data_IF_176791835303
#
_entry.id   IF_176791835303
#
_cell.length_a   1.000
_cell.length_b   1.000
_cell.length_c   1.000
_cell.angle_alpha   90.00
_cell.angle_beta   90.00
_cell.angle_gamma   90.00
#
_symmetry.space_group_name_H-M   'P 1'
#
loop_
_entity.id
_entity.type
_entity.pdbx_description
1 polymer ?
#
# COMPACT_ATOMS: atom_id res chain seq x y z
N UNK A 1 -5.22 -20.94 16.04
CA UNK A 1 -5.49 -20.10 17.10
C UNK A 1 -6.56 -19.31 17.13
N UNK A 2 -7.25 -18.39 18.14
CA UNK A 2 -8.51 -17.63 17.60
C UNK A 2 -8.22 -16.30 17.19
N UNK A 3 -9.02 -15.82 16.71
CA UNK A 3 -8.52 -14.26 15.86
C UNK A 3 -8.50 -13.30 17.48
N UNK A 4 -8.79 -13.26 18.35
CA UNK A 4 -8.58 -12.85 18.93
C UNK A 4 -6.27 -13.04 20.11
N UNK A 5 -6.54 -14.14 19.71
CA UNK A 5 -5.08 -14.55 20.06
C UNK A 5 -4.19 -14.33 19.15
N UNK A 6 -4.59 -14.27 18.02
CA UNK A 6 -3.88 -13.34 16.94
C UNK A 6 -3.27 -12.07 16.63
N UNK A 7 -4.74 -11.24 16.83
CA UNK A 7 -4.59 -9.62 17.24
C UNK A 7 -3.44 -9.30 18.24
N UNK A 8 -3.90 -10.28 19.55
CA UNK A 8 -3.27 -9.96 20.58
C UNK A 8 -1.61 -10.19 20.33
N UNK A 9 -1.43 -11.24 19.77
CA UNK A 9 0.17 -12.07 19.79
C UNK A 9 0.89 -10.74 18.71
N UNK A 10 0.02 -10.31 17.69
CA UNK A 10 0.39 -9.36 16.66
C UNK A 10 0.76 -8.15 17.38
N UNK A 11 -0.05 -7.78 18.11
CA UNK A 11 0.13 -6.46 18.99
C UNK A 11 0.93 -6.14 19.70
N UNK A 12 1.73 -6.89 20.93
CA UNK A 12 2.67 -7.78 21.76
C UNK A 12 3.84 -7.49 20.77
N UNK A 13 3.77 -8.48 19.95
CA UNK A 13 4.74 -8.36 18.85
C UNK A 13 5.29 -7.18 18.43
N UNK A 14 4.64 -6.45 17.48
CA UNK A 14 4.81 -4.79 17.50
C UNK A 14 5.25 -4.15 18.37
N UNK A 15 4.77 -4.04 19.42
CA UNK A 15 5.39 -3.37 20.82
C UNK A 15 6.52 -3.78 20.76
N UNK A 16 7.03 -4.91 21.22
CA UNK A 16 8.10 -5.37 21.52
C UNK A 16 9.47 -5.15 20.32
N UNK A 17 9.10 -5.63 18.70
CA UNK A 17 10.27 -5.32 17.78
C UNK A 17 10.47 -3.65 18.17
N UNK A 18 9.03 -2.62 18.38
CA UNK A 18 9.13 -1.44 17.79
C UNK A 18 10.13 -0.62 19.03
N UNK A 19 10.31 -1.40 20.06
CA UNK A 19 11.07 -1.29 21.20
C UNK A 19 12.70 -1.89 20.82
N UNK A 20 12.52 -2.97 20.28
CA UNK A 20 14.16 -3.58 20.19
C UNK A 20 14.50 -1.99 18.96
N UNK A 21 14.19 -1.88 18.02
CA UNK A 21 14.26 -1.01 16.80
C UNK A 21 14.32 0.47 17.74
N UNK A 22 14.06 1.25 18.59
CA UNK A 22 14.09 2.25 19.28
C UNK A 22 15.54 1.95 20.32
N UNK A 23 15.82 1.17 20.83
CA UNK A 23 16.74 1.11 21.78
C UNK A 23 18.31 1.05 21.09
N UNK A 24 18.07 -0.18 20.22
CA UNK A 24 19.15 -0.24 19.54
C UNK A 24 19.68 -0.39 17.92
N UNK A 25 18.39 0.11 17.12
CA UNK A 25 18.66 0.35 15.60
C UNK A 25 18.10 1.40 15.03
N UNK A 26 17.45 2.48 16.18
CA UNK A 26 16.80 3.82 15.86
C UNK A 26 16.50 3.92 14.34
N UNK A 27 15.99 3.26 13.77
CA UNK A 27 15.41 3.40 12.17
C UNK A 27 13.95 3.96 12.34
N UNK A 28 13.73 4.47 11.49
CA UNK A 28 12.17 4.56 11.05
C UNK A 28 11.16 3.76 11.56
N UNK A 29 10.01 3.69 11.92
CA UNK A 29 9.29 2.89 13.22
C UNK A 29 9.35 1.55 11.99
N UNK A 30 8.35 1.81 10.61
CA UNK A 30 8.04 0.73 10.03
C UNK A 30 8.93 -0.05 9.61
N UNK A 31 10.07 0.46 8.76
CA UNK A 31 11.48 -0.01 8.54
C UNK A 31 11.82 -0.52 9.51
N UNK A 32 12.45 -0.39 11.20
CA UNK A 32 12.98 -1.13 11.65
C UNK A 32 11.89 -2.06 12.76
N UNK A 33 10.97 -2.13 12.58
CA UNK A 33 9.76 -3.00 12.73
C UNK A 33 10.55 -4.54 11.91
N UNK A 34 10.23 -3.91 10.58
CA UNK A 34 10.35 -5.01 9.78
C UNK A 34 11.65 -5.93 9.80
N UNK A 35 12.67 -5.02 9.84
CA UNK A 35 14.32 -5.67 10.12
C UNK A 35 14.49 -6.41 10.95
N UNK A 36 13.52 -5.78 12.73
CA UNK A 36 13.70 -7.10 13.28
C UNK A 36 12.80 -8.21 13.03
N UNK A 37 11.91 -8.10 12.69
CA UNK A 37 10.85 -9.48 12.47
C UNK A 37 11.57 -10.13 11.23
N UNK A 38 12.40 -9.78 10.28
CA UNK A 38 12.91 -10.30 9.40
C UNK A 38 14.59 -11.02 10.05
N UNK A 39 15.35 -10.41 11.13
CA UNK A 39 16.46 -11.03 11.29
C UNK A 39 15.77 -11.56 12.39
N UNK A 40 14.73 -11.55 13.26
CA UNK A 40 13.89 -12.84 14.54
C UNK A 40 13.68 -13.98 13.32
N UNK A 41 13.13 -13.84 12.31
CA UNK A 41 12.69 -14.98 11.17
C UNK A 41 14.02 -15.68 10.52
N UNK A 42 15.15 -14.96 10.03
CA UNK A 42 16.18 -15.62 10.14
C UNK A 42 16.62 -16.31 11.28
N UNK A 43 17.29 -15.78 12.17
CA UNK A 43 17.48 -16.69 13.32
C UNK A 43 17.07 -17.70 13.66
N UNK A 44 15.50 -17.86 13.74
CA UNK A 44 14.91 -19.12 14.04
C UNK A 44 14.90 -19.89 12.97
N UNK A 45 15.16 -19.89 11.26
CA UNK A 45 15.19 -20.71 10.39
C UNK A 45 16.50 -21.33 10.68
N UNK A 46 17.68 -20.30 11.14
CA UNK A 46 19.25 -20.81 11.70
C UNK A 46 19.50 -22.26 12.51
N UNK A 47 18.35 -21.67 13.82
CA UNK A 47 18.06 -22.66 15.02
C UNK A 47 17.62 -23.65 14.73
N UNK A 48 16.48 -23.61 13.26
CA UNK A 48 15.55 -24.90 12.99
C UNK A 48 16.69 -25.93 12.07
N UNK A 49 17.70 -24.72 11.48
CA UNK A 49 18.61 -25.68 10.53
C UNK A 49 19.62 -26.48 11.34
N UNK A 50 20.22 -25.92 12.94
CA UNK A 50 20.99 -26.81 13.49
C UNK A 50 20.55 -27.63 14.77
N UNK A 51 18.85 -27.56 14.62
CA UNK A 51 18.22 -28.29 15.78
C UNK A 51 17.30 -28.33 15.56
N UNK A 52 16.99 -29.41 14.35
CA UNK A 52 15.85 -29.91 13.66
C UNK A 52 14.43 -30.58 14.97
N UNK A 53 15.02 -31.08 15.58
CA UNK A 53 14.46 -31.64 16.36
C UNK A 53 13.33 -30.60 17.27
N UNK A 54 13.45 -29.24 17.41
CA UNK A 54 12.66 -28.38 18.27
C UNK A 54 11.51 -27.81 17.25
N UNK A 55 11.44 -28.52 16.17
CA UNK A 55 10.38 -27.73 15.22
C UNK A 55 9.91 -26.81 15.45
N UNK A 56 10.59 -25.71 15.50
CA UNK A 56 10.21 -24.23 16.00
C UNK A 56 9.77 -23.72 14.89
N UNK A 57 10.52 -23.57 13.48
CA UNK A 57 10.27 -22.75 12.68
C UNK A 57 8.54 -23.43 11.81
N UNK A 58 8.67 -24.68 12.17
CA UNK A 58 7.00 -25.30 11.51
C UNK A 58 6.53 -25.39 12.28
N UNK A 59 6.06 -25.03 13.58
CA UNK A 59 5.04 -25.00 14.20
C UNK A 59 4.75 -23.04 14.13
N UNK A 60 5.79 -22.22 13.96
CA UNK A 60 5.36 -20.97 13.78
C UNK A 60 4.88 -20.79 12.20
N UNK A 61 5.37 -21.99 11.20
CA UNK A 61 4.81 -21.85 9.64
C UNK A 61 3.57 -22.02 9.82
N UNK A 62 2.96 -22.90 10.77
CA UNK A 62 1.40 -23.79 10.68
C UNK A 62 0.85 -22.39 11.48
N UNK A 63 1.16 -21.73 12.41
CA UNK A 63 0.20 -20.69 12.78
C UNK A 63 -0.01 -18.96 11.87
N UNK A 64 1.20 -19.19 11.12
CA UNK A 64 1.12 -17.99 9.83
C UNK A 64 0.61 -18.57 8.50
N UNK A 65 0.10 -20.05 8.40
CA UNK A 65 -0.46 -20.37 7.49
C UNK A 65 -2.02 -20.00 8.00
N UNK A 66 -2.11 -20.02 9.16
CA UNK A 66 -3.51 -20.01 9.88
C UNK A 66 -3.99 -18.60 10.52
N UNK A 67 -2.58 -17.89 10.09
CA UNK A 67 -3.10 -16.07 9.97
C UNK A 67 -3.27 -16.11 8.31
N UNK A 68 -4.12 -16.06 7.80
CA UNK A 68 -4.59 -15.63 6.31
C UNK A 68 -4.32 -14.40 6.43
N UNK A 69 -3.14 -14.06 6.21
CA UNK A 69 -2.37 -12.60 6.08
C UNK A 69 -3.22 -11.72 5.18
N UNK A 70 -3.14 -12.57 3.81
CA UNK A 70 -3.84 -11.97 2.74
C UNK A 70 -5.38 -11.40 2.91
N UNK A 71 -6.21 -12.19 3.64
CA UNK A 71 -7.35 -12.00 4.14
C UNK A 71 -8.06 -11.04 4.92
N UNK A 72 -6.75 -10.92 6.01
CA UNK A 72 -6.45 -10.13 7.22
C UNK A 72 -6.29 -8.72 6.84
N UNK A 73 -5.13 -8.65 6.10
CA UNK A 73 -4.32 -6.95 5.19
C UNK A 73 -6.09 -6.69 4.45
N UNK A 74 -6.09 -7.43 3.21
CA UNK A 74 -7.18 -7.05 2.27
C UNK A 74 -8.98 -6.74 2.92
N UNK A 75 -9.29 -7.39 3.74
CA UNK A 75 -10.54 -7.25 3.92
C UNK A 75 -10.66 -6.36 5.22
N UNK A 76 -9.58 -6.42 6.25
CA UNK A 76 -9.74 -6.16 7.61
C UNK A 76 -8.92 -4.76 7.59
N UNK A 77 -7.57 -4.65 7.23
CA UNK A 77 -6.68 -3.63 7.55
C UNK A 77 -6.56 -2.34 6.38
N UNK A 78 -6.79 -2.61 4.72
CA UNK A 78 -6.70 -2.17 4.02
C UNK A 78 -7.51 -0.57 4.10
N UNK A 79 -8.99 -1.20 4.40
CA UNK A 79 -9.96 0.03 4.07
C UNK A 79 -9.19 1.14 5.45
N UNK A 80 -8.62 0.74 6.22
CA UNK A 80 -8.21 1.64 7.65
C UNK A 80 -7.21 2.09 6.93
N UNK A 81 -5.98 1.66 6.51
CA UNK A 81 -4.90 1.97 6.72
C UNK A 81 -5.04 3.14 4.91
N UNK A 82 -6.47 3.07 4.02
CA UNK A 82 -6.55 3.85 3.18
C UNK A 82 -7.21 5.09 3.72
N UNK A 83 -8.26 4.81 4.26
CA UNK A 83 -9.13 5.69 5.02
C UNK A 83 -8.10 6.75 5.95
N UNK A 84 -7.24 6.41 7.14
CA UNK A 84 -6.48 7.04 7.75
C UNK A 84 -5.33 7.88 6.63
N UNK A 85 -4.81 7.09 5.77
CA UNK A 85 -4.21 7.87 5.05
C UNK A 85 -4.03 9.27 3.85
N UNK A 86 -5.99 8.89 3.54
CA UNK A 86 -7.12 9.94 2.86
C UNK A 86 -6.83 11.19 4.22
N UNK A 87 -7.25 10.94 4.94
CA UNK A 87 -7.93 11.52 6.30
C UNK A 87 -6.98 13.04 6.47
N UNK A 88 -5.67 12.17 6.20
CA UNK A 88 -4.47 13.35 6.51
C UNK A 88 -4.25 14.23 5.02
N UNK A 89 -4.61 14.37 4.08
CA UNK A 89 -4.29 14.45 3.40
C UNK A 89 -5.22 16.11 3.15
N UNK A 90 -4.41 16.88 2.90
CA UNK A 90 -5.22 18.26 2.45
C UNK A 90 -5.83 18.41 1.35
N UNK A 91 -7.13 18.45 0.36
CA UNK A 91 -7.88 18.49 -0.50
C UNK A 91 -7.61 19.73 -1.13
N UNK A 92 -7.55 20.49 -0.52
CA UNK A 92 -7.07 22.25 -1.53
C UNK A 92 -5.32 22.51 -1.80
N UNK A 93 -4.72 21.25 -1.06
CA UNK A 93 -3.55 21.27 -1.79
C UNK A 93 -3.04 19.91 -2.85
N UNK A 94 -4.29 19.28 -2.59
CA UNK A 94 -4.11 18.09 -3.86
C UNK A 94 -4.53 18.55 -4.74
N UNK A 95 -6.00 19.42 -5.05
CA UNK A 95 -6.35 20.00 -5.90
C UNK A 95 -5.77 20.53 -6.64
N UNK A 96 -4.58 21.58 -6.84
CA UNK A 96 -3.30 22.05 -6.93
C UNK A 96 -2.68 21.27 -7.77
N UNK A 97 -2.55 20.34 -7.31
CA UNK A 97 -1.40 18.68 -8.09
C UNK A 97 -2.72 17.78 -8.63
N UNK A 98 -4.02 17.91 -8.76
CA UNK A 98 -5.05 17.03 -9.16
C UNK A 98 -4.59 16.21 -10.75
N UNK A 99 -4.19 17.00 -11.70
CA UNK A 99 -4.31 16.41 -13.22
C UNK A 99 -2.72 15.57 -12.99
N UNK A 100 -1.65 15.97 -12.20
CA UNK A 100 -0.34 15.15 -11.97
C UNK A 100 -0.69 13.76 -10.96
N UNK A 101 -0.99 14.23 -10.01
CA UNK A 101 -1.91 12.90 -9.30
C UNK A 101 -2.40 11.87 -10.37
N UNK A 102 -3.52 12.35 -10.64
CA UNK A 102 -4.35 11.74 -11.86
C UNK A 102 -3.87 11.08 -12.60
N UNK A 103 -2.85 11.59 -13.49
CA UNK A 103 -1.55 10.99 -14.49
C UNK A 103 -1.19 10.43 -13.73
N UNK A 104 -0.39 10.02 -12.61
CA UNK A 104 0.05 9.23 -11.99
C UNK A 104 -0.20 7.84 -11.77
N UNK A 105 -1.42 8.06 -11.01
CA UNK A 105 -2.50 6.74 -10.82
C UNK A 105 -3.12 6.37 -11.30
N UNK A 106 -3.42 6.61 -12.44
CA UNK A 106 -3.95 6.21 -13.71
C UNK A 106 -3.06 5.74 -15.01
N UNK A 107 -2.77 6.75 -15.59
CA UNK A 107 -1.51 6.28 -16.63
C UNK A 107 -0.34 5.52 -16.10
N UNK A 108 0.18 6.15 -15.09
CA UNK A 108 1.52 5.79 -14.63
C UNK A 108 1.00 4.58 -13.63
N UNK A 109 -0.06 3.84 -13.57
CA UNK A 109 -0.23 2.24 -12.91
C UNK A 109 -0.01 1.73 -13.86
N UNK A 110 -1.38 1.75 -15.42
CA UNK A 110 -1.45 1.20 -16.59
C UNK A 110 0.44 0.97 -17.28
N UNK A 111 0.98 1.89 -17.28
CA UNK A 111 2.39 1.41 -17.51
C UNK A 111 3.08 0.85 -16.87
N UNK A 112 3.08 1.27 -15.78
CA UNK A 112 3.67 0.55 -14.47
C UNK A 112 3.83 -1.30 -14.88
N UNK A 113 2.38 -1.76 -14.86
CA UNK A 113 1.84 -2.85 -14.88
C UNK A 113 2.16 -3.64 -16.69
N UNK A 114 2.22 -2.63 -17.52
CA UNK A 114 2.46 -2.78 -18.68
C UNK A 114 4.11 -3.09 -18.81
N UNK A 115 5.17 -2.23 -18.04
CA UNK A 115 6.52 -2.68 -18.54
C UNK A 115 6.89 -3.85 -17.67
N UNK A 116 6.66 -3.37 -16.23
CA UNK A 116 6.96 -4.19 -15.31
C UNK A 116 6.53 -6.11 -15.42
N UNK A 117 5.19 -6.25 -15.94
CA UNK A 117 4.88 -7.31 -16.32
C UNK A 117 5.04 -7.80 -17.84
N UNK A 118 5.20 -7.09 -18.96
CA UNK A 118 6.03 -7.45 -19.99
C UNK A 118 7.73 -8.20 -19.91
N UNK A 119 8.33 -7.05 -19.00
CA UNK A 119 9.49 -7.52 -18.78
C UNK A 119 9.74 -8.89 -17.93
N UNK A 120 8.64 -8.87 -17.27
CA UNK A 120 8.84 -10.05 -16.08
C UNK A 120 8.28 -11.41 -16.88
N UNK A 121 7.16 -11.35 -17.87
CA UNK A 121 7.17 -12.58 -18.93
C UNK A 121 8.50 -12.90 -19.78
N UNK A 122 9.05 -11.50 -20.20
CA UNK A 122 10.82 -12.03 -21.10
C UNK A 122 11.93 -13.04 -20.32
N UNK A 123 12.09 -12.24 -19.15
CA UNK A 123 12.92 -12.45 -18.01
C UNK A 123 12.77 -13.78 -17.55
N UNK A 124 11.41 -14.53 -17.51
CA UNK A 124 10.78 -15.41 -16.82
C UNK A 124 10.21 -16.79 -17.58
N UNK A 125 9.43 -16.70 -18.72
CA UNK A 125 8.91 -17.32 -19.81
C UNK A 125 7.50 -17.63 -19.52
N UNK A 126 7.05 -16.75 -18.18
CA UNK A 126 5.39 -17.21 -17.81
C UNK A 126 4.60 -15.93 -19.04
N UNK A 127 3.25 -16.85 -18.83
CA UNK A 127 2.39 -15.83 -19.86
C UNK A 127 1.83 -14.89 -18.89
N UNK A 128 2.20 -13.98 -20.62
CA UNK A 128 1.76 -12.42 -20.36
C UNK A 128 0.89 -12.09 -19.59
N UNK A 129 -0.34 -12.68 -19.33
CA UNK A 129 -0.98 -12.22 -18.63
C UNK A 129 -1.10 -12.63 -17.23
N UNK A 130 -0.50 -13.16 -16.48
CA UNK A 130 -0.19 -13.82 -15.26
C UNK A 130 1.09 -12.93 -14.77
N UNK A 131 2.28 -12.51 -16.29
CA UNK A 131 3.11 -11.32 -15.77
C UNK A 131 2.73 -10.03 -15.22
N UNK A 132 1.32 -9.84 -16.16
CA UNK A 132 0.46 -8.47 -16.13
C UNK A 132 -0.02 -8.12 -14.93
N UNK A 133 -0.23 -9.43 -14.09
CA UNK A 133 -0.96 -9.83 -12.76
C UNK A 133 0.15 -9.24 -11.91
N UNK A 134 1.50 -9.90 -11.92
CA UNK A 134 2.60 -8.98 -11.26
C UNK A 134 3.09 -8.08 -11.39
N UNK A 135 3.17 -7.24 -12.39
CA UNK A 135 3.15 -6.09 -12.81
C UNK A 135 2.35 -4.97 -12.17
N UNK A 136 0.34 -5.66 -12.01
CA UNK A 136 -0.45 -4.81 -11.45
C UNK A 136 0.17 -4.73 -10.13
N UNK A 137 0.28 -5.88 -9.29
CA UNK A 137 0.57 -6.02 -7.99
C UNK A 137 1.65 -5.33 -7.36
N UNK A 138 2.68 -5.24 -8.06
CA UNK A 138 3.73 -4.29 -7.69
C UNK A 138 3.96 -2.53 -8.59
N UNK A 139 2.58 -2.56 -8.58
CA UNK A 139 2.55 -0.92 -9.15
C UNK A 139 2.05 0.08 -8.07
N UNK A 140 1.71 -0.46 -7.32
CA UNK A 140 1.12 0.15 -5.48
C UNK A 140 2.45 1.09 -4.92
N UNK A 141 1.97 1.68 -4.33
CA UNK A 141 3.63 2.76 -3.74
C UNK A 141 3.24 3.02 -2.38
N UNK A 142 3.99 2.84 -1.24
CA UNK A 142 3.11 2.82 0.33
C UNK A 142 3.70 4.06 0.51
N UNK A 143 2.44 5.03 0.72
CA UNK A 143 2.39 6.68 1.02
C UNK A 143 3.39 7.03 2.71
N UNK A 144 2.92 6.11 3.82
CA UNK A 144 3.20 5.95 4.86
C UNK A 144 5.10 5.93 5.25
N UNK A 145 5.22 4.73 4.57
CA UNK A 145 6.49 4.26 4.61
C UNK A 145 7.83 5.55 3.62
N UNK A 146 7.43 5.98 2.76
CA UNK A 146 8.22 7.24 2.10
C UNK A 146 7.54 8.29 2.82
N UNK A 147 6.54 9.24 3.42
CA UNK A 147 6.24 10.45 4.01
C UNK A 147 7.49 10.38 5.56
N UNK A 148 6.68 8.70 6.15
CA UNK A 148 7.64 8.90 7.76
C UNK A 148 8.94 8.66 7.56
N UNK A 149 9.60 8.24 6.28
CA UNK A 149 11.85 8.68 6.13
C UNK A 149 11.94 10.16 5.60
N UNK A 150 10.51 10.60 4.80
CA UNK A 150 11.25 11.93 3.74
C UNK A 150 10.77 13.41 5.04
N UNK A 151 9.47 12.89 6.36
CA UNK A 151 9.76 14.35 7.29
C UNK A 151 10.87 14.68 7.47
N UNK A 152 12.55 14.04 7.61
CA UNK A 152 13.28 14.34 7.81
C UNK A 152 14.39 15.53 6.89
N UNK A 153 14.21 15.03 5.53
CA UNK A 153 13.96 15.65 4.83
C UNK A 153 13.92 17.33 4.14
N UNK A 154 12.96 17.57 4.72
CA UNK A 154 12.80 19.10 4.69
C UNK A 154 12.10 19.35 2.77
N UNK A 155 11.19 18.68 2.38
CA UNK A 155 10.91 18.57 1.02
C UNK A 155 10.09 19.80 0.87
N UNK A 156 9.80 20.41 -0.42
CA UNK A 156 8.86 21.39 -0.58
C UNK A 156 7.39 20.56 -0.14
N UNK A 157 5.99 21.54 0.19
CA UNK A 157 5.31 20.92 0.26
C UNK A 157 4.89 20.06 -0.76
N UNK A 158 4.69 20.94 -2.09
CA UNK A 158 4.11 20.18 -3.33
C UNK A 158 4.55 19.01 -3.99
N UNK A 159 5.78 18.45 -3.35
CA UNK A 159 5.98 17.00 -3.79
C UNK A 159 5.99 16.41 -2.97
N UNK A 160 5.46 16.74 -1.53
CA UNK A 160 5.09 16.07 -0.54
C UNK A 160 3.47 15.54 -0.90
N UNK A 161 2.52 16.28 -1.15
CA UNK A 161 1.46 16.23 -1.76
C UNK A 161 1.16 15.20 -2.90
N UNK A 162 2.43 15.60 -3.94
CA UNK A 162 1.90 14.59 -4.66
C UNK A 162 2.72 13.36 -4.66
N UNK A 163 3.57 13.25 -3.46
CA UNK A 163 3.84 11.42 -2.83
C UNK A 163 2.19 10.93 -2.50
N UNK A 164 2.49 11.55 -1.68
CA UNK A 164 0.49 10.92 -0.41
C UNK A 164 -0.35 10.97 -1.66
N UNK A 165 -0.58 11.86 -2.32
CA UNK A 165 -1.58 11.89 -3.52
C UNK A 165 -1.63 10.91 -4.43
N UNK A 166 -0.30 10.96 -5.24
CA UNK A 166 0.12 9.61 -5.86
C UNK A 166 -0.45 8.14 -5.19
N UNK A 167 0.28 8.20 -4.16
CA UNK A 167 0.32 6.54 -3.24
C UNK A 167 -0.71 6.20 -2.81
N UNK A 168 -1.72 7.15 -2.61
CA UNK A 168 -3.32 7.04 -2.13
C UNK A 168 -4.16 6.39 -3.41
N UNK A 169 -3.71 7.18 -4.38
CA UNK A 169 -4.88 6.30 -5.03
C UNK A 169 -4.47 5.40 -5.87
N UNK A 170 -2.99 5.43 -5.97
CA UNK A 170 -2.87 4.05 -6.84
C UNK A 170 -2.83 2.79 -6.17
N UNK A 171 -2.80 2.88 -5.02
CA UNK A 171 -2.94 1.33 -4.08
C UNK A 171 -4.50 1.21 -4.65
N UNK A 172 -5.57 2.17 -4.78
CA UNK A 172 -7.07 1.56 -4.84
C UNK A 172 -6.72 1.08 -6.65
N UNK A 173 -6.46 1.74 -7.74
CA UNK A 173 -6.25 1.77 -8.66
C UNK A 173 -5.77 0.62 -8.97
N UNK A 174 -4.37 0.49 -8.91
CA UNK A 174 -4.08 -1.26 -8.86
C UNK A 174 -4.56 -2.25 -7.99
N UNK A 175 -5.15 -2.18 -7.11
CA UNK A 175 -6.39 -3.25 -6.64
C UNK A 175 -7.27 -3.79 -7.31
N UNK A 176 -8.32 -2.70 -8.08
CA UNK A 176 -8.76 -2.72 -9.26
C UNK A 176 -7.95 -3.21 -10.70
N UNK A 177 -6.96 -3.10 -10.97
CA UNK A 177 -6.77 -2.99 -11.86
C UNK A 177 -6.00 -5.14 -11.70
N UNK A 178 -5.51 -5.48 -10.57
CA UNK A 178 -5.12 -6.05 -10.24
C UNK A 178 -6.43 -7.58 -10.27
N UNK A 179 -7.37 -6.92 -10.01
CA UNK A 179 -8.22 -8.02 -9.70
C UNK A 179 -8.82 -8.11 -10.89
N UNK A 180 -8.96 -7.22 -11.95
CA UNK A 180 -9.50 -7.47 -12.81
C UNK A 180 -8.68 -8.10 -14.17
N UNK A 181 -7.28 -7.96 -13.82
CA UNK A 181 -6.64 -9.23 -14.37
C UNK A 181 -6.62 -10.62 -14.05
N UNK A 182 -7.02 -10.86 -12.60
CA UNK A 182 -7.01 -12.06 -11.75
C UNK A 182 -8.13 -12.94 -12.35
N UNK A 183 -9.67 -11.88 -12.80
CA UNK A 183 -10.85 -12.29 -13.26
C UNK A 183 -10.22 -12.94 -14.39
N UNK A 184 -10.05 -12.28 -15.36
CA UNK A 184 -9.55 -12.13 -16.86
C UNK A 184 -8.64 -13.89 -17.11
N UNK A 185 -7.36 -13.96 -16.22
CA UNK A 185 -6.56 -14.84 -16.35
C UNK A 185 -7.43 -16.49 -15.31
N UNK A 186 -8.46 -16.22 -14.35
CA UNK A 186 -8.77 -17.61 -14.04
C UNK A 186 -10.37 -17.51 -13.73
N UNK A 187 -10.77 -17.38 -15.22
CA UNK A 187 -12.59 -17.65 -15.34
C UNK A 187 -13.27 -18.55 -14.54
N UNK A 188 -13.49 -18.27 -13.82
CA UNK A 188 -14.50 -19.28 -13.40
C UNK A 188 -15.66 -20.39 -13.70
N UNK A 189 -15.04 -21.87 -13.76
CA UNK A 189 -15.59 -22.46 -14.59
C UNK A 189 -17.39 -22.34 -14.64
N UNK A 190 -17.58 -21.55 -16.08
CA UNK A 190 -19.07 -21.43 -16.34
C UNK A 190 -19.21 -19.89 -16.64
N UNK A 191 -18.05 -18.94 -16.52
CA UNK A 191 -18.17 -17.80 -17.46
C UNK A 191 -18.13 -17.94 -19.01
N UNK A 192 -18.95 -17.03 -19.87
CA UNK A 192 -18.32 -16.78 -20.69
C UNK A 192 -16.95 -15.98 -21.54
N UNK A 193 -16.66 -16.26 -22.61
CA UNK A 193 -15.74 -15.16 -23.21
C UNK A 193 -16.02 -13.87 -22.18
N UNK A 194 -15.19 -13.30 -21.29
CA UNK A 194 -15.18 -11.98 -20.95
C UNK A 194 -14.92 -10.99 -21.93
N UNK A 195 -15.54 -10.25 -21.90
CA UNK A 195 -15.10 -9.58 -23.50
C UNK A 195 -14.45 -8.35 -22.80
N UNK A 196 -13.95 -7.55 -23.63
CA UNK A 196 -13.15 -6.33 -23.39
C UNK A 196 -14.49 -4.93 -22.66
N UNK A 197 -15.23 -5.33 -23.64
CA UNK A 197 -16.93 -4.52 -22.94
C UNK A 197 -17.11 -4.85 -21.78
N UNK A 198 -16.75 -6.09 -21.47
CA UNK A 198 -17.39 -6.54 -19.45
C UNK A 198 -16.45 -6.19 -18.82
N UNK A 199 -15.05 -6.34 -19.68
CA UNK A 199 -13.98 -6.16 -18.06
C UNK A 199 -14.19 -4.42 -18.08
N UNK A 200 -14.08 -3.73 -18.71
CA UNK A 200 -14.65 -2.02 -18.99
C UNK A 200 -15.65 -1.60 -17.82
N UNK A 201 -16.79 -2.71 -18.25
CA UNK A 201 -18.23 -2.02 -17.54
C UNK A 201 -17.74 -2.25 -15.80
N UNK A 202 -17.16 -3.59 -15.44
CA UNK A 202 -16.38 -4.30 -14.09
C UNK A 202 -15.90 -3.17 -13.67
N UNK A 203 -14.54 -2.43 -14.24
CA UNK A 203 -13.60 -1.72 -13.90
C UNK A 203 -14.52 -0.62 -13.80
N UNK A 204 -15.20 0.07 -14.75
CA UNK A 204 -16.01 1.54 -14.48
C UNK A 204 -16.83 1.38 -13.79
N UNK A 205 -17.54 0.01 -13.05
CA UNK A 205 -18.48 0.10 -11.91
C UNK A 205 -17.59 -0.32 -10.44
N UNK A 206 -16.56 -1.04 -10.05
CA UNK A 206 -15.54 -0.97 -9.19
C UNK A 206 -15.23 0.52 -8.78
N UNK A 207 -14.27 1.00 -10.08
CA UNK A 207 -14.05 2.25 -9.78
C UNK A 207 -15.06 3.34 -9.06
N UNK A 208 -15.83 3.43 -10.13
CA UNK A 208 -16.70 4.81 -10.12
C UNK A 208 -17.66 4.95 -9.07
N UNK A 209 -18.01 3.41 -9.04
CA UNK A 209 -19.34 3.30 -7.61
C UNK A 209 -18.33 3.29 -6.50
N UNK A 210 -17.18 2.52 -6.58
CA UNK A 210 -16.76 3.17 -5.27
C UNK A 210 -16.63 4.16 -5.04
N UNK A 211 -16.10 5.10 -5.72
CA UNK A 211 -16.12 6.61 -5.93
C UNK A 211 -16.91 7.33 -5.50
N UNK A 212 -18.13 7.39 -5.77
CA UNK A 212 -19.89 7.54 -5.91
C UNK A 212 -20.05 7.43 -4.22
N UNK A 213 -19.83 5.73 -4.30
CA UNK A 213 -20.36 5.68 -2.77
C UNK A 213 -19.43 6.33 -1.56
N UNK A 214 -18.28 6.29 -1.80
CA UNK A 214 -17.61 6.91 -0.73
C UNK A 214 -18.00 8.71 -0.64
N UNK A 215 -18.22 9.17 -1.51
CA UNK A 215 -18.73 10.68 -1.40
C UNK A 215 -19.48 10.55 -0.62
N UNK A 216 -20.57 10.13 -0.99
CA UNK A 216 -22.23 9.61 -0.86
C UNK A 216 -21.92 9.49 0.74
N UNK A 217 -21.21 8.29 1.26
CA UNK A 217 -21.08 8.12 2.49
C UNK A 217 -20.47 9.31 3.47
N UNK A 218 -19.10 9.79 2.82
CA UNK A 218 -18.95 10.52 3.75
C UNK A 218 -19.02 11.70 3.52
N UNK A 219 -20.18 12.58 2.55
CA UNK A 219 -21.04 13.63 2.84
C UNK A 219 -22.34 13.13 3.77
N UNK A 220 -22.48 11.84 4.00
CA UNK A 220 -23.81 11.56 4.99
C UNK A 220 -23.16 11.85 6.33
N UNK A 221 -22.49 11.38 6.41
CA UNK A 221 -21.43 11.34 7.67
C UNK A 221 -20.81 12.50 8.26
N UNK A 222 -20.39 13.36 7.62
CA UNK A 222 -20.47 14.71 7.53
C UNK A 222 -21.28 15.59 7.77
N UNK A 223 -22.62 15.31 7.33
CA UNK A 223 -24.32 15.94 7.75
C UNK A 223 -24.31 15.77 9.49
N UNK A 224 -24.06 13.98 9.40
CA UNK A 224 -24.50 13.61 10.79
C UNK A 224 -23.43 14.46 11.94
N UNK A 225 -22.02 13.98 11.47
CA UNK A 225 -21.42 14.54 12.62
C UNK A 225 -21.35 16.61 12.83
N UNK A 226 -21.94 16.84 11.87
CA UNK A 226 -22.32 18.68 12.11
C UNK A 226 -23.39 18.76 13.31
N UNK A 227 -24.29 18.15 13.30
CA UNK A 227 -25.06 18.44 14.49
C UNK A 227 -24.46 17.21 15.72
N UNK A 228 -23.16 17.11 15.93
CA UNK A 228 -22.86 16.08 17.29
C UNK A 228 -21.68 17.20 17.71
N UNK A 229 -21.80 17.25 18.96
CA UNK A 229 -20.43 18.10 19.28
C UNK A 229 -20.25 17.53 20.42
N UNK A 230 -19.48 15.58 20.37
CA UNK A 230 -19.08 14.66 21.35
C UNK A 230 -17.91 13.79 20.06
N UNK A 231 -16.69 14.14 21.02
CA UNK A 231 -15.50 13.77 20.12
C UNK A 231 -15.56 11.93 19.95
N UNK A 232 -16.45 11.43 20.96
CA UNK A 232 -16.31 10.07 21.25
C UNK A 232 -17.02 9.09 20.38
N UNK A 233 -18.39 9.97 20.01
CA UNK A 233 -19.42 9.64 19.24
C UNK A 233 -18.58 9.48 17.70
N UNK A 234 -18.05 11.05 17.41
CA UNK A 234 -17.63 11.29 15.82
C UNK A 234 -16.72 10.49 15.69
N UNK A 235 -15.17 10.04 16.05
CA UNK A 235 -14.91 9.08 15.96
C UNK A 235 -15.39 7.14 16.07
N UNK A 236 -16.32 7.26 17.20
CA UNK A 236 -17.26 6.07 16.28
C UNK A 236 -17.55 6.00 15.19
N UNK A 237 -18.40 7.10 14.58
CA UNK A 237 -18.90 7.50 13.58
C UNK A 237 -17.87 7.00 11.94
N UNK A 238 -16.92 7.61 12.44
CA UNK A 238 -15.74 7.87 11.61
C UNK A 238 -15.54 6.44 11.13
N UNK A 239 -14.98 5.58 12.59
CA UNK A 239 -14.64 4.00 12.17
C UNK A 239 -16.11 3.34 11.59
N UNK A 240 -16.93 3.68 12.02
CA UNK A 240 -18.60 2.83 11.57
C UNK A 240 -18.65 3.13 9.54
N UNK A 241 -17.85 4.25 9.56
CA UNK A 241 -17.60 4.85 7.69
C UNK A 241 -16.74 3.81 7.06
N UNK A 242 -15.60 3.66 8.20
CA UNK A 242 -14.00 3.13 7.52
C UNK A 242 -14.34 1.55 7.39
N UNK A 243 -15.25 1.12 8.45
CA UNK A 243 -14.95 -0.38 8.30
C UNK A 243 -17.06 -0.51 7.83
N UNK A 244 -18.01 -0.02 7.85
CA UNK A 244 -19.45 -0.29 7.61
C UNK A 244 -19.28 0.29 6.03
N UNK A 245 -18.93 1.04 5.71
CA UNK A 245 -18.33 1.37 4.05
C UNK A 245 -18.11 0.37 3.36
N UNK A 246 -16.85 -0.19 4.10
CA UNK A 246 -15.99 -0.78 2.84
C UNK A 246 -16.68 -2.14 2.86
N UNK A 247 -17.18 -2.84 3.85
CA UNK A 247 -18.10 -3.98 3.73
C UNK A 247 -19.35 -3.54 2.74
N UNK A 248 -19.70 -2.65 2.75
CA UNK A 248 -20.94 -2.35 2.46
C UNK A 248 -20.98 -1.98 0.00
N UNK A 249 -19.37 -1.35 0.08
CA UNK A 249 -19.00 -1.56 -1.03
C UNK A 249 -18.53 -2.93 -1.43
N UNK A 250 -18.08 -3.47 -0.95
CA UNK A 250 -17.95 -4.99 -1.07
C UNK A 250 -19.08 -5.87 -1.50
N UNK A 251 -20.04 -5.80 -1.42
CA UNK A 251 -21.48 -6.48 -0.69
C UNK A 251 -22.15 -5.72 -1.73
N UNK A 252 -21.83 -4.45 -2.54
CA UNK A 252 -21.87 -3.99 -3.48
C UNK A 252 -21.84 -4.09 -5.15
N UNK A 253 -20.21 -5.37 -4.80
CA UNK A 253 -19.66 -5.16 -5.75
C UNK A 253 -18.90 -4.02 -6.27
N UNK A 254 -18.52 -3.14 -5.34
CA UNK A 254 -17.84 -1.99 -5.79
C UNK A 254 -16.16 -1.96 -4.65
N UNK A 255 -15.47 -0.75 -5.41
CA UNK A 255 -14.50 -0.86 -4.43
C UNK A 255 -14.66 -0.47 -3.45
N UNK A 256 -14.06 -1.15 -2.02
CA UNK A 256 -13.63 -1.07 -1.14
C UNK A 256 -12.52 0.14 -0.60
N UNK A 257 -11.36 0.20 -1.26
CA UNK A 257 -10.27 0.83 -1.50
C UNK A 257 -10.74 2.06 -1.68
N UNK A 258 -11.30 2.17 -2.78
CA UNK A 258 -11.42 3.60 -3.65
C UNK A 258 -12.37 3.93 -2.68
N UNK A 259 -13.79 3.66 -2.53
CA UNK A 259 -14.46 4.27 -1.36
C UNK A 259 -14.02 4.76 0.39
N UNK A 260 -13.36 4.27 0.37
CA UNK A 260 -12.28 4.17 1.80
C UNK A 260 -11.58 5.58 1.71
N UNK A 261 -10.76 5.71 0.52
CA UNK A 261 -10.11 6.65 0.17
C UNK A 261 -11.04 7.71 -0.22
N UNK A 262 -11.93 8.11 -0.77
CA UNK A 262 -13.19 9.49 -0.78
C UNK A 262 -13.60 9.59 0.15
N UNK A 263 -14.48 8.39 0.78
CA UNK A 263 -14.89 8.91 2.22
C UNK A 263 -13.85 9.94 3.40
N UNK A 264 -12.39 9.16 3.18
CA UNK A 264 -11.49 9.58 4.24
C UNK A 264 -11.21 11.53 3.68
N UNK A 265 -10.84 11.44 2.61
CA UNK A 265 -10.45 13.22 1.79
C UNK A 265 -11.67 13.74 2.32
N UNK A 266 -12.87 13.02 2.36
CA UNK A 266 -14.42 14.10 2.62
C UNK A 266 -13.82 14.38 3.86
N UNK A 267 -14.01 13.59 4.62
CA UNK A 267 -14.28 13.50 6.08
C UNK A 267 -12.83 14.19 6.51
N UNK A 268 -11.26 14.30 6.12
CA UNK A 268 -10.00 15.10 6.24
C UNK A 268 -10.36 16.97 6.16
N UNK A 269 -10.86 17.02 4.99
CA UNK A 269 -10.91 18.34 4.47
C UNK A 269 -12.11 19.24 4.90
N UNK A 270 -13.23 18.50 4.56
CA UNK A 270 -14.85 19.21 4.74
C UNK A 270 -15.21 19.31 6.68
N UNK A 271 -14.62 18.15 6.95
CA UNK A 271 -15.44 17.67 8.61
C UNK A 271 -14.38 18.51 9.54
N UNK A 272 -12.99 18.94 9.07
CA UNK A 272 -11.81 19.31 9.37
C UNK A 272 -11.97 21.04 9.36
N UNK A 273 -12.71 21.28 8.13
CA UNK A 273 -13.37 23.02 8.24
C UNK A 273 -14.71 23.57 8.68
N UNK A 274 -15.23 22.48 8.83
CA UNK A 274 -16.86 23.34 8.65
C UNK A 274 -17.54 22.82 9.45
N UNK A 275 -17.22 21.57 9.73
CA UNK A 275 -18.49 20.79 10.88
C UNK A 275 -18.42 20.37 12.29
N UNK A 276 -16.61 20.78 12.74
CA UNK A 276 -16.33 20.12 13.92
C UNK A 276 -15.59 21.31 14.92
N UNK A 277 -15.59 21.13 16.09
CA UNK A 277 -15.10 21.66 17.34
C UNK A 277 -13.50 21.63 16.79
N UNK A 278 -12.50 22.74 17.48
CA UNK A 278 -11.40 22.51 17.63
C UNK A 278 -10.84 21.24 18.10
N UNK A 279 -11.19 20.64 19.22
CA UNK A 279 -11.02 19.93 20.17
C UNK A 279 -11.11 18.30 19.33
N UNK A 280 -12.53 18.38 19.15
CA UNK A 280 -12.66 17.38 18.06
C UNK A 280 -11.76 17.19 17.11
N UNK A 281 -11.46 17.90 16.51
CA UNK A 281 -10.59 17.95 15.22
C UNK A 281 -9.16 17.06 15.30
N UNK A 282 -8.80 17.66 16.41
CA UNK A 282 -7.30 17.29 17.34
C UNK A 282 -7.60 16.13 17.89
N UNK A 283 -8.59 15.34 18.27
CA UNK A 283 -8.52 14.14 18.71
C UNK A 283 -9.34 13.18 18.10
N UNK A 284 -9.94 13.76 16.68
CA UNK A 284 -9.85 12.94 15.34
C UNK A 284 -8.66 12.81 14.71
N UNK A 285 -7.83 13.34 14.60
CA UNK A 285 -6.66 13.19 13.85
C UNK A 285 -5.90 12.53 14.62
N UNK A 286 -5.58 13.07 16.11
CA UNK A 286 -4.77 11.98 16.90
C UNK A 286 -4.96 10.20 16.83
N UNK A 287 -6.47 9.81 17.26
CA UNK A 287 -6.79 9.05 16.91
C UNK A 287 -6.76 8.07 15.48
N UNK A 288 -6.79 8.50 14.11
CA UNK A 288 -6.80 8.21 13.29
C UNK A 288 -4.79 8.05 12.87
N UNK A 289 -4.36 8.95 13.72
CA UNK A 289 -3.06 8.79 13.54
C UNK A 289 -2.09 7.53 13.91
N UNK A 290 -2.88 7.35 15.22
CA UNK A 290 -2.49 6.21 15.51
C UNK A 290 -2.80 4.97 15.40
N UNK A 291 -3.66 4.82 14.90
CA UNK A 291 -4.22 3.64 14.12
C UNK A 291 -3.68 3.67 13.37
N UNK A 292 -3.38 4.56 12.33
CA UNK A 292 -2.44 4.14 11.05
C UNK A 292 -1.56 3.68 11.67
N UNK A 293 -0.38 4.13 12.36
CA UNK A 293 0.99 3.46 12.94
C UNK A 293 1.05 2.36 13.65
N UNK A 294 -0.49 1.43 14.24
CA UNK A 294 -0.27 0.56 14.83
C UNK A 294 -0.60 -0.07 13.62
N UNK A 295 -1.41 -0.07 12.66
CA UNK A 295 -1.79 -0.55 11.60
C UNK A 295 -0.65 -1.16 10.77
N UNK A 296 0.34 -0.05 10.55
CA UNK A 296 1.45 0.15 10.15
C UNK A 296 2.25 -1.08 10.31
N UNK A 297 2.79 -0.52 11.86
CA UNK A 297 3.70 -2.05 12.85
C UNK A 297 3.42 -3.31 12.68
N UNK A 298 1.86 -3.53 12.39
CA UNK A 298 1.49 -4.37 12.11
C UNK A 298 1.68 -5.28 11.15
N UNK A 299 1.28 -4.82 9.80
CA UNK A 299 1.75 -5.34 8.70
C UNK A 299 3.48 -5.14 8.12
N UNK A 300 4.02 -4.27 8.96
CA UNK A 300 5.52 -4.57 8.38
C UNK A 300 5.93 -5.55 9.41
N UNK A 301 5.36 -6.13 10.59
CA UNK A 301 5.60 -7.29 11.33
C UNK A 301 5.31 -8.37 10.69
N UNK A 302 4.05 -8.67 9.80
CA UNK A 302 3.11 -9.51 9.11
C UNK A 302 4.20 -9.98 8.48
N UNK A 303 4.79 -8.79 7.33
CA UNK A 303 5.49 -9.00 5.87
C UNK A 303 7.00 -9.63 6.63
N UNK A 304 7.34 -8.84 7.61
CA UNK A 304 8.73 -9.75 7.89
C UNK A 304 8.71 -11.10 8.73
N UNK A 305 7.74 -11.47 9.46
CA UNK A 305 7.37 -12.94 9.63
C UNK A 305 7.14 -14.22 8.27
N UNK A 306 6.43 -12.95 7.29
CA UNK A 306 5.63 -14.13 6.11
C UNK A 306 7.02 -14.60 5.80
N UNK A 307 7.98 -14.22 5.59
CA UNK A 307 9.39 -14.97 4.74
C UNK A 307 9.74 -16.20 5.47
N UNK A 308 9.42 -16.44 6.94
CA UNK A 308 9.38 -17.92 7.30
C UNK A 308 8.03 -19.08 6.22
N UNK A 309 7.42 -18.44 5.25
CA UNK A 309 6.28 -19.45 4.87
C UNK A 309 6.99 -19.59 3.43
N UNK A 310 8.11 -18.65 2.96
CA UNK A 310 8.38 -19.16 1.69
C UNK A 310 9.36 -20.13 1.16
N UNK A 311 8.62 -20.24 -0.05
CA UNK A 311 9.86 -21.19 -0.59
C UNK A 311 10.93 -20.90 -1.31
N UNK A 312 12.28 -20.84 -1.01
CA UNK A 312 13.15 -19.82 -1.86
C UNK A 312 14.00 -20.94 -3.07
N UNK A 313 13.77 -20.74 -4.21
CA UNK A 313 14.04 -21.40 -5.09
C UNK A 313 15.47 -20.43 -5.54
N UNK A 314 16.29 -21.12 -6.13
CA UNK A 314 17.42 -20.33 -7.29
C UNK A 314 16.87 -19.42 -7.99
N UNK A 315 15.63 -20.36 -8.79
CA UNK A 315 14.99 -19.38 -10.10
C UNK A 315 14.18 -18.06 -9.45
N UNK A 316 13.53 -18.91 -8.45
CA UNK A 316 12.99 -17.75 -7.67
C UNK A 316 13.51 -16.47 -7.47
N UNK A 317 14.88 -16.26 -6.69
CA UNK A 317 15.76 -15.61 -6.42
C UNK A 317 15.90 -14.67 -7.28
N UNK A 318 16.59 -15.46 -8.28
CA UNK A 318 16.83 -14.43 -10.03
C UNK A 318 15.83 -14.01 -10.54
N UNK A 319 14.85 -14.26 -10.90
CA UNK A 319 13.45 -13.74 -10.66
C UNK A 319 13.16 -12.69 -10.25
N UNK A 320 13.20 -12.36 -8.93
CA UNK A 320 13.35 -11.19 -8.17
C UNK A 320 14.41 -10.39 -8.14
N UNK A 321 15.73 -10.56 -8.23
CA UNK A 321 16.49 -10.03 -8.60
C UNK A 321 16.30 -8.84 -9.74
N UNK A 322 15.83 -9.98 -11.09
CA UNK A 322 15.72 -8.70 -12.56
C UNK A 322 14.37 -7.80 -12.03
N UNK A 323 13.10 -8.70 -10.95
CA UNK A 323 12.11 -7.61 -10.64
C UNK A 323 12.40 -6.50 -10.08
N UNK A 324 13.69 -6.23 -8.99
CA UNK A 324 14.02 -5.25 -8.22
C UNK A 324 13.65 -4.10 -9.55
N UNK A 325 14.70 -4.75 -10.36
CA UNK A 325 15.30 -3.53 -12.17
C UNK A 325 14.02 -3.07 -12.92
N UNK A 326 12.89 -4.28 -12.72
CA UNK A 326 11.68 -4.08 -13.67
C UNK A 326 10.88 -3.12 -12.99
N UNK A 327 10.60 -3.05 -11.79
CA UNK A 327 10.03 -2.26 -10.75
C UNK A 327 10.20 -0.46 -10.62
N UNK A 328 11.67 -0.64 -10.50
CA UNK A 328 12.46 0.37 -10.64
C UNK A 328 12.37 1.03 -12.16
N UNK A 329 12.46 0.68 -13.13
CA UNK A 329 12.47 0.70 -14.79
C UNK A 329 10.82 1.00 -14.86
N UNK A 330 9.85 0.31 -14.78
CA UNK A 330 8.40 0.87 -14.61
C UNK A 330 8.19 1.77 -13.84
N UNK A 331 8.81 2.01 -12.58
CA UNK A 331 8.32 3.56 -11.93
C UNK A 331 9.15 4.32 -12.55
N UNK A 332 10.05 4.22 -12.98
CA UNK A 332 10.61 5.40 -13.68
C UNK A 332 9.78 6.23 -14.82
N UNK A 333 9.35 4.94 -15.67
CA UNK A 333 8.53 5.25 -16.63
C UNK A 333 7.02 5.79 -16.67
N UNK A 334 6.15 5.09 -15.25
CA UNK A 334 5.07 5.71 -14.91
C UNK A 334 5.21 7.10 -14.01
N UNK A 335 6.27 7.70 -13.62
CA UNK A 335 6.46 8.76 -13.14
C UNK A 335 7.09 10.11 -14.15
N UNK A 336 8.14 9.20 -15.24
CA UNK A 336 8.47 10.41 -16.21
C UNK A 336 7.69 10.65 -17.31
N UNK A 337 6.81 9.57 -17.89
CA UNK A 337 6.04 10.09 -19.28
C UNK A 337 4.54 11.31 -18.29
N UNK A 338 4.24 11.02 -17.22
CA UNK A 338 3.32 11.91 -16.74
C UNK A 338 3.09 13.24 -16.69
N UNK A 339 4.88 13.46 -15.99
CA UNK A 339 5.79 14.96 -15.43
C UNK A 339 6.19 15.42 -17.45
N UNK A 340 6.27 14.16 -18.00
CA UNK A 340 6.90 14.97 -19.61
C UNK A 340 5.38 15.68 -20.49
N UNK A 341 4.74 14.78 -19.98
CA UNK A 341 3.83 14.95 -20.77
C UNK A 341 3.29 16.50 -20.39
N UNK A 342 2.99 16.44 -18.58
CA UNK A 342 2.76 17.88 -18.54
C UNK A 342 3.82 19.19 -18.33
N UNK A 343 5.56 18.96 -18.52
CA UNK A 343 6.15 20.11 -18.80
C UNK A 343 5.71 21.09 -19.39
N UNK A 344 5.24 21.13 -20.91
CA UNK A 344 4.70 22.54 -20.86
C UNK A 344 3.92 23.66 -20.95
N UNK A 345 3.20 22.62 -19.89
CA UNK A 345 2.20 23.37 -19.00
C UNK A 345 2.17 23.44 -17.74
N UNK A 346 3.23 23.38 -16.83
CA UNK A 346 3.82 23.51 -15.27
C UNK A 346 5.46 23.22 -15.14
N UNK A 347 5.61 24.21 -14.45
CA UNK A 347 6.91 24.24 -13.91
C UNK A 347 7.21 22.80 -12.83
N UNK A 348 8.11 21.95 -12.90
CA UNK A 348 8.79 21.18 -12.28
C UNK A 348 10.23 21.00 -11.72
N UNK A 349 10.54 20.97 -10.39
CA UNK A 349 11.56 21.06 -9.38
C UNK A 349 12.35 19.72 -10.35
N UNK A 350 13.78 19.82 -10.82
CA UNK A 350 14.45 19.21 -11.09
C UNK A 350 14.82 17.94 -10.56
N UNK A 351 14.70 17.59 -9.41
CA UNK A 351 13.95 16.43 -8.24
C UNK A 351 13.07 15.95 -8.11
N UNK A 352 11.87 16.42 -9.27
CA UNK A 352 10.62 15.59 -9.11
C UNK A 352 10.82 13.62 -9.12
N UNK A 353 11.23 13.94 -10.92
CA UNK A 353 11.33 12.53 -10.96
C UNK A 353 12.28 11.45 -9.95
N UNK A 354 13.34 11.76 -10.10
CA UNK A 354 14.54 10.64 -9.11
C UNK A 354 13.58 11.27 -7.83
N UNK A 355 13.74 11.79 -7.32
CA UNK A 355 12.65 11.81 -5.64
C UNK A 355 11.34 10.64 -5.57
N UNK A 356 10.60 10.90 -6.59
CA UNK A 356 9.14 10.27 -6.81
C UNK A 356 9.50 8.94 -7.55
N UNK A 357 10.74 8.90 -8.30
CA UNK A 357 11.04 7.39 -8.46
C UNK A 357 11.67 6.47 -7.54
N UNK A 358 12.45 7.21 -6.86
CA UNK A 358 13.56 6.51 -5.58
C UNK A 358 12.31 6.15 -4.40
N UNK A 359 11.38 7.09 -4.49
CA UNK A 359 10.71 7.35 -3.13
C UNK A 359 9.30 6.22 -3.62
N UNK A 360 9.54 5.93 -4.31
CA UNK A 360 7.96 4.77 -4.93
C UNK A 360 8.24 3.54 -4.01
N UNK A 361 8.39 3.49 -2.91
CA UNK A 361 8.22 2.45 -1.45
C UNK A 361 7.19 1.69 -2.17
N UNK A 362 7.64 -0.14 -2.12
CA UNK A 362 6.49 -0.73 -2.15
C UNK A 362 6.43 -0.95 -0.98
N UNK A 363 4.84 -1.59 -0.55
CA UNK A 363 4.33 -1.90 0.78
C UNK A 363 3.92 -2.92 0.90
N UNK A 364 3.04 -3.60 2.33
CA UNK A 364 2.47 -4.65 2.38
C UNK A 364 1.36 -5.32 0.93
N UNK A 365 1.09 -4.21 0.67
CA UNK A 365 -0.37 -4.24 0.24
C UNK A 365 -0.27 -5.30 -1.33
N UNK A 366 1.06 -5.26 -2.30
CA UNK A 366 2.03 -5.84 -3.09
C UNK A 366 2.10 -7.33 -2.58
N UNK A 367 2.57 -7.70 -1.53
CA UNK A 367 2.78 -8.75 -0.96
C UNK A 367 0.81 -9.62 -0.75
N UNK A 368 0.12 -9.15 0.11
CA UNK A 368 -1.05 -9.33 0.25
C UNK A 368 -1.84 -9.77 -0.99
N UNK A 369 -2.16 -8.76 -2.14
CA UNK A 369 -2.19 -9.22 -3.42
C UNK A 369 -1.60 -10.51 -4.44
N UNK A 370 -0.09 -11.00 -4.00
CA UNK A 370 0.13 -12.08 -4.34
C UNK A 370 -0.09 -13.48 -3.73
N UNK A 371 -0.27 -13.19 -2.12
CA UNK A 371 -1.12 -14.09 -1.51
C UNK A 371 -2.60 -14.70 -1.57
N UNK A 372 -3.04 -13.78 -2.36
CA UNK A 372 -4.80 -13.71 -2.66
C UNK A 372 -4.69 -14.40 -4.03
N UNK A 373 -3.69 -14.17 -4.75
CA UNK A 373 -3.92 -14.84 -5.88
C UNK A 373 -4.23 -16.70 -5.67
N UNK A 374 -5.41 -17.42 -6.42
CA UNK A 374 -5.53 -18.73 -6.23
C UNK A 374 -4.34 -19.56 -6.61
N UNK A 375 -4.30 -20.79 -6.31
CA UNK A 375 -3.50 -21.78 -6.35
C UNK A 375 -2.83 -22.00 -7.43
N UNK A 376 -2.06 -22.14 -8.01
CA UNK A 376 -1.31 -22.48 -9.53
C UNK A 376 0.10 -22.35 -9.74
N UNK A 377 0.57 -22.71 -10.77
CA UNK A 377 2.13 -22.94 -10.48
C UNK A 377 3.20 -22.01 -10.93
N UNK A 378 2.48 -20.85 -10.96
CA UNK A 378 3.24 -19.19 -11.06
C UNK A 378 3.27 -18.90 -9.90
N UNK A 379 2.32 -19.11 -8.57
CA UNK A 379 1.92 -18.44 -7.66
C UNK A 379 3.73 -17.84 -6.70
N UNK A 380 3.81 -19.35 -6.49
CA UNK A 380 5.19 -19.10 -5.55
C UNK A 380 6.49 -18.56 -6.19
N UNK A 381 6.10 -18.22 -7.39
CA UNK A 381 7.43 -17.23 -8.48
C UNK A 381 7.18 -16.16 -7.83
N UNK A 382 5.79 -15.57 -8.26
CA UNK A 382 5.26 -14.09 -8.21
C UNK A 382 5.31 -13.81 -6.78
N UNK A 383 5.18 -14.91 -5.56
CA UNK A 383 5.31 -14.75 -4.30
C UNK A 383 6.66 -14.21 -3.86
N UNK A 384 7.58 -14.85 -4.29
CA UNK A 384 9.59 -14.67 -3.59
C UNK A 384 9.43 -13.71 -4.26
N UNK A 385 9.35 -13.09 -5.75
CA UNK A 385 9.95 -11.80 -6.86
C UNK A 385 9.26 -10.95 -5.74
N UNK A 386 7.58 -11.01 -5.90
CA UNK A 386 7.02 -9.67 -5.38
C UNK A 386 7.79 -9.52 -3.81
N UNK A 387 7.83 -10.08 -3.09
CA UNK A 387 8.52 -9.87 -1.45
C UNK A 387 10.29 -9.45 -1.61
N UNK A 388 10.91 -10.37 -2.00
CA UNK A 388 12.41 -9.32 -2.80
C UNK A 388 11.92 -8.37 -3.13
N UNK A 389 11.25 -7.63 -4.17
CA UNK A 389 10.96 -6.34 -4.31
C UNK A 389 10.82 -5.53 -3.11
N UNK A 390 9.80 -6.09 -2.41
CA UNK A 390 8.98 -5.10 -1.68
C UNK A 390 10.24 -4.77 -0.41
N UNK A 391 10.86 -6.07 0.00
CA UNK A 391 12.19 -6.04 1.02
C UNK A 391 13.31 -5.21 0.40
N UNK A 392 13.55 -5.17 -0.82
CA UNK A 392 14.84 -4.72 -1.63
C UNK A 392 13.70 -2.74 -1.32
N UNK A 393 12.80 -2.53 -1.63
CA UNK A 393 12.22 -1.36 -1.65
C UNK A 393 12.36 -0.55 -0.02
N UNK A 394 11.42 -1.12 0.51
CA UNK A 394 11.64 -0.88 2.02
C UNK A 394 12.80 -0.90 2.47
N UNK A 395 13.61 -1.38 2.44
CA UNK A 395 14.83 -1.11 3.47
C UNK A 395 16.23 -0.96 2.76
N UNK A 396 16.30 -1.05 1.58
CA UNK A 396 17.32 -0.36 0.62
C UNK A 396 16.95 1.66 0.11
N UNK A 397 15.91 1.29 -0.70
CA UNK A 397 15.02 2.68 -0.85
C UNK A 397 14.58 3.47 0.13
N UNK A 398 13.96 2.61 1.23
CA UNK A 398 13.55 3.47 2.31
C UNK A 398 15.06 4.00 2.93
N UNK A 399 15.62 3.38 3.70
CA UNK A 399 16.76 3.90 3.93
C UNK A 399 17.98 5.12 2.86
N UNK A 400 17.85 4.89 1.78
CA UNK A 400 18.25 5.75 0.98
C UNK A 400 17.47 6.88 0.13
N UNK A 401 16.67 6.99 0.51
CA UNK A 401 15.43 8.12 0.05
C UNK A 401 15.49 9.41 0.28
N UNK A 402 16.00 9.65 1.76
CA UNK A 402 16.33 10.64 2.21
C UNK A 402 17.44 11.42 2.40
N UNK A 403 18.30 10.48 2.17
CA UNK A 403 19.99 11.29 1.81
C UNK A 403 19.67 11.87 0.24
N UNK A 404 19.04 10.97 -0.78
CA UNK A 404 18.99 11.12 -2.24
C UNK A 404 18.23 12.73 -2.32
N UNK A 405 17.18 12.78 -1.55
CA UNK A 405 16.35 13.60 -1.32
C UNK A 405 16.94 14.91 -0.85
N UNK A 406 18.04 15.07 0.40
CA UNK A 406 18.44 16.33 1.01
C UNK A 406 19.52 16.58 -0.34
N UNK A 407 20.17 15.50 -1.35
CA UNK A 407 21.08 16.05 -2.40
C UNK A 407 20.58 17.09 -3.58
N UNK A 408 19.28 16.38 -3.83
CA UNK A 408 18.67 17.05 -4.78
C UNK A 408 17.40 17.74 -4.63
N UNK A 409 17.12 17.90 -3.96
CA UNK A 409 15.79 18.49 -3.59
C UNK A 409 15.47 19.42 -2.58
N UNK A 410 17.08 19.75 -2.28
CA UNK A 410 16.62 21.35 -1.56
C UNK A 410 16.39 22.23 -2.05
N UNK A 411 15.28 22.94 -0.93
CA UNK A 411 14.59 24.02 -1.16
C UNK A 411 15.99 25.55 -1.66
N UNK A 412 15.91 26.09 -2.37
CA UNK A 412 16.73 27.68 -2.81
C UNK A 412 16.38 27.77 -1.64
N UNK A 413 17.92 28.03 -0.95
CA UNK A 413 18.21 28.97 0.41
C UNK A 413 17.50 30.61 0.00
N UNK A 414 16.62 31.35 0.19
CA UNK A 414 15.81 32.58 0.38
C UNK A 414 17.34 33.03 0.95
N UNK A 415 18.32 33.85 -0.10
CA UNK A 415 19.23 34.49 0.33
C UNK A 415 18.69 35.74 0.43
#
# INVERSE_FOLDING_TARGET
MTLLQIAALLIVLAGAFGSINYFFLRLPQSIGILIVALLASLAMMGLDYLFPQFGVATSIRAGIKDLNFSKTLLDGMLGLLLFAGALHVKLGDLRQQAWVVALMATIGVGLSTLVAGYGFSLVTGIPLMIALIFGALISPTDPVAVLGVLRGANLQKSLETKIAGESLFNDGVGYVVFLVLVGLSFPEAGGGETGVLETLRLFTQEFVGGALLGAGLGWLTFQVMKRIDDYALEVLISLGLAFGGYELAVSLHMSGPIMAVVAGLFIGDVGMKHGMSEQTRDYLDAFWKLIDEILNAILFLMIGIEVLALAFSMDAIRAGIWAIGLSLLARLVAVALPVLLLKPFRNFSRGVIPIMTWGGLKGGISVALALSLPENEYKPLILTATYIVVLFSIIFQGLTVAPLARRIGRAPELL
#
